data_IF_599932357133
#
_entry.id   IF_599932357133
#
_cell.length_a   1.000
_cell.length_b   1.000
_cell.length_c   1.000
_cell.angle_alpha   90.00
_cell.angle_beta   90.00
_cell.angle_gamma   90.00
#
_symmetry.space_group_name_H-M   'P 1'
#
loop_
_entity.id
_entity.type
_entity.pdbx_description
1 polymer ?
#
# COMPACT_ATOMS: atom_id res chain seq x y z
N UNK A 1 28.02 37.57 -13.17
CA UNK A 1 27.39 38.30 -12.23
C UNK A 1 26.22 37.24 -11.00
N UNK A 2 25.34 36.32 -11.48
CA UNK A 2 24.63 35.12 -10.57
C UNK A 2 25.92 34.27 -9.84
N UNK A 3 26.79 34.06 -10.39
CA UNK A 3 27.54 33.38 -9.35
C UNK A 3 28.61 33.54 -8.95
N UNK A 4 28.56 35.07 -8.72
CA UNK A 4 29.30 35.59 -7.51
C UNK A 4 28.86 36.05 -6.45
N UNK A 5 27.67 36.36 -6.83
CA UNK A 5 26.80 36.41 -5.76
C UNK A 5 26.46 34.67 -5.01
N UNK A 6 26.43 33.45 -5.34
CA UNK A 6 26.52 32.31 -4.81
C UNK A 6 27.91 31.99 -3.88
N UNK A 7 28.58 32.81 -3.82
CA UNK A 7 29.95 32.75 -3.51
C UNK A 7 29.97 33.68 -2.06
N UNK A 8 28.98 34.45 -2.06
CA UNK A 8 29.02 35.53 -0.97
C UNK A 8 28.19 35.05 0.53
N UNK A 9 26.91 33.96 0.15
CA UNK A 9 25.92 33.23 1.05
C UNK A 9 26.38 32.63 1.90
N UNK A 10 25.74 33.22 2.98
CA UNK A 10 25.97 33.12 4.61
C UNK A 10 24.96 31.73 4.95
N UNK A 11 23.78 31.50 4.56
CA UNK A 11 23.14 30.75 4.78
C UNK A 11 22.65 30.39 3.32
N UNK A 12 22.43 28.86 3.29
CA UNK A 12 21.56 27.62 2.54
C UNK A 12 20.37 27.43 2.96
N UNK A 13 19.01 27.86 2.88
CA UNK A 13 17.73 27.08 3.03
C UNK A 13 17.68 25.96 1.50
N UNK A 14 17.28 24.99 2.32
CA UNK A 14 17.18 23.62 1.06
C UNK A 14 15.91 22.83 1.40
N UNK A 15 14.80 23.12 0.31
CA UNK A 15 13.90 22.19 0.38
C UNK A 15 14.14 20.81 0.55
N UNK A 16 13.88 19.67 1.13
CA UNK A 16 14.00 18.21 1.44
C UNK A 16 13.74 17.74 0.47
N UNK A 17 12.19 17.81 -0.26
CA UNK A 17 11.61 17.21 -0.74
C UNK A 17 11.67 17.10 -2.13
N UNK A 18 12.33 16.71 -3.24
CA UNK A 18 12.81 16.84 -5.11
C UNK A 18 14.21 17.58 -5.01
N UNK A 19 14.32 17.74 -3.74
CA UNK A 19 16.11 19.01 -3.63
C UNK A 19 17.03 17.57 -3.23
N UNK A 20 16.69 17.76 -1.73
CA UNK A 20 17.97 16.42 -1.43
C UNK A 20 16.97 15.22 -1.34
N UNK A 21 15.95 15.26 -1.48
CA UNK A 21 15.58 13.55 -2.30
C UNK A 21 15.06 13.64 -3.36
N UNK A 22 15.10 12.46 -4.30
CA UNK A 22 14.57 12.23 -5.70
C UNK A 22 13.03 12.15 -5.55
N UNK A 23 12.23 12.07 -4.33
CA UNK A 23 10.91 12.36 -4.24
C UNK A 23 10.41 10.86 -4.84
N UNK A 24 11.05 9.89 -4.73
CA UNK A 24 10.65 8.56 -5.20
C UNK A 24 10.59 7.71 -3.61
N UNK A 25 9.69 6.98 -3.51
CA UNK A 25 9.47 5.66 -2.79
C UNK A 25 9.82 4.55 -3.17
N UNK A 26 10.55 3.85 -2.29
CA UNK A 26 10.20 2.24 -2.64
C UNK A 26 9.88 1.35 -1.39
N UNK A 27 9.18 0.34 -1.44
CA UNK A 27 9.15 -0.63 -0.23
C UNK A 27 9.72 -1.44 -0.04
N UNK A 28 10.50 -1.11 1.23
CA UNK A 28 11.85 -2.16 1.75
C UNK A 28 10.92 -3.64 2.98
N UNK A 29 10.28 -2.96 3.10
CA UNK A 29 9.84 -4.55 4.04
C UNK A 29 8.17 -4.63 4.17
N UNK A 30 7.63 -5.71 4.36
CA UNK A 30 6.30 -6.06 4.66
C UNK A 30 6.34 -6.97 5.28
N UNK A 31 5.70 -6.60 6.33
CA UNK A 31 4.46 -7.67 7.86
C UNK A 31 3.91 -8.06 7.49
N UNK A 32 3.84 -9.32 7.57
CA UNK A 32 2.64 -10.69 6.79
C UNK A 32 2.70 -11.59 7.68
N UNK A 33 1.15 -12.58 8.21
CA UNK A 33 1.92 -13.59 8.66
C UNK A 33 2.22 -13.45 10.60
N UNK A 34 2.28 -12.49 10.99
CA UNK A 34 3.38 -12.41 12.03
C UNK A 34 4.87 -12.21 11.63
N UNK A 35 5.21 -12.11 10.67
CA UNK A 35 6.60 -12.54 9.92
C UNK A 35 7.22 -10.77 8.59
N UNK A 36 8.02 -10.27 8.76
CA UNK A 36 8.79 -9.44 8.23
C UNK A 36 10.00 -10.03 7.15
N UNK A 37 9.08 -9.86 5.24
CA UNK A 37 9.89 -9.86 4.44
C UNK A 37 10.32 -8.46 3.61
N UNK A 38 11.13 -9.01 2.52
CA UNK A 38 11.34 -8.06 1.50
C UNK A 38 10.53 -8.18 0.09
N UNK A 39 10.02 -7.15 -0.72
CA UNK A 39 9.11 -7.69 -1.71
C UNK A 39 9.85 -8.57 -2.42
N UNK A 40 10.91 -8.81 -3.05
CA UNK A 40 11.58 -10.11 -3.66
C UNK A 40 11.70 -11.65 -2.69
N UNK A 41 11.10 -11.38 -1.50
CA UNK A 41 10.46 -12.74 -0.99
C UNK A 41 9.40 -12.70 -1.02
N UNK A 42 8.37 -12.05 -1.31
CA UNK A 42 6.85 -12.22 -1.40
C UNK A 42 6.40 -13.35 -2.54
N UNK A 43 5.06 -14.20 -2.99
CA UNK A 43 5.13 -14.99 -3.54
C UNK A 43 3.52 -14.89 -3.91
N UNK A 44 2.81 -15.01 -5.12
CA UNK A 44 1.34 -14.87 -5.01
C UNK A 44 1.01 -16.33 -5.10
N UNK A 45 1.67 -17.12 -4.68
CA UNK A 45 1.15 -18.37 -4.65
C UNK A 45 0.49 -18.36 -2.99
N UNK A 46 0.94 -17.58 -1.95
CA UNK A 46 0.28 -17.87 -0.46
C UNK A 46 -1.02 -16.61 -0.99
N UNK A 47 -1.99 -16.95 -0.31
CA UNK A 47 -3.34 -16.22 -0.69
C UNK A 47 -3.59 -15.31 0.05
N UNK A 48 -3.08 -15.15 1.23
CA UNK A 48 -2.81 -13.70 2.24
C UNK A 48 -1.80 -12.84 1.53
N UNK A 49 -0.19 -13.28 0.88
CA UNK A 49 0.12 -12.02 0.06
C UNK A 49 -0.39 -12.01 -1.42
N UNK A 50 -0.99 -12.34 -1.75
CA UNK A 50 -2.01 -12.32 -3.08
C UNK A 50 -2.88 -11.59 -2.52
N UNK A 51 -3.59 -11.90 -1.39
CA UNK A 51 -4.36 -10.55 -0.94
C UNK A 51 -4.24 -9.42 -1.09
N UNK A 52 -3.53 -9.03 0.30
CA UNK A 52 -2.68 -8.20 0.47
C UNK A 52 -2.25 -7.38 -0.88
N UNK A 53 -1.17 -7.84 -1.84
CA UNK A 53 -0.77 -7.40 -3.34
C UNK A 53 -2.07 -6.81 -4.03
N UNK A 54 -3.32 -7.21 -4.19
CA UNK A 54 -4.11 -7.19 -4.82
C UNK A 54 -4.74 -5.63 -4.08
N UNK A 55 -4.60 -5.51 -2.81
CA UNK A 55 -5.11 -4.24 -2.05
C UNK A 55 -4.49 -3.31 -2.19
N UNK A 56 -3.46 -3.41 -2.44
CA UNK A 56 -2.04 -2.32 -2.73
C UNK A 56 -2.36 -2.41 -3.69
N UNK A 57 -2.60 -2.99 -5.20
CA UNK A 57 -2.58 -2.20 -6.57
C UNK A 57 -4.26 -1.83 -6.92
N UNK A 58 -4.76 -2.36 -6.37
CA UNK A 58 -6.90 -2.07 -6.56
C UNK A 58 -6.93 -1.04 -5.93
N UNK A 59 -7.00 -1.00 -3.97
CA UNK A 59 -7.40 0.64 -3.88
C UNK A 59 -6.07 1.52 -3.85
N UNK A 60 -5.60 2.12 -5.40
CA UNK A 60 -4.74 2.76 -5.72
C UNK A 60 -4.95 3.78 -6.98
N UNK A 61 -4.39 4.91 -6.69
CA UNK A 61 -4.96 5.58 -7.77
C UNK A 61 -3.55 5.96 -8.75
N UNK A 62 -2.43 5.58 -8.54
CA UNK A 62 -1.24 5.75 -9.39
C UNK A 62 -1.84 4.38 -10.80
N UNK A 63 -1.28 5.01 -12.04
CA UNK A 63 -1.16 4.23 -13.14
C UNK A 63 0.51 3.97 -13.25
N UNK A 64 0.40 3.14 -14.53
CA UNK A 64 1.82 3.05 -15.53
C UNK A 64 1.61 3.58 -16.84
N UNK A 65 2.55 4.70 -17.42
CA UNK A 65 1.83 4.58 -18.98
C UNK A 65 3.40 4.85 -19.35
N UNK A 66 3.17 4.42 -20.41
CA UNK A 66 4.61 4.20 -21.25
C UNK A 66 5.92 3.36 -20.66
N UNK A 67 5.71 3.19 -19.59
CA UNK A 67 6.86 2.00 -18.77
C UNK A 67 7.15 3.28 -17.58
N UNK A 68 6.41 4.43 -16.98
CA UNK A 68 6.44 4.81 -16.11
C UNK A 68 5.39 4.94 -15.03
N UNK A 69 6.08 4.93 -13.67
CA UNK A 69 4.64 4.83 -12.72
C UNK A 69 4.43 6.50 -12.51
N UNK A 70 3.16 6.80 -12.40
CA UNK A 70 2.52 8.10 -12.41
C UNK A 70 1.75 7.85 -11.39
N UNK A 71 1.75 9.22 -10.37
CA UNK A 71 0.83 9.50 -9.28
C UNK A 71 1.54 9.59 -8.01
N UNK A 72 0.99 9.54 -6.76
CA UNK A 72 1.66 9.65 -5.55
C UNK A 72 2.69 9.02 -5.13
N UNK A 73 4.09 9.40 -4.87
CA UNK A 73 4.71 8.86 -4.79
C UNK A 73 5.05 7.01 -3.82
N UNK A 74 3.94 7.26 -2.47
CA UNK A 74 3.67 6.34 -1.75
C UNK A 74 2.55 5.44 -2.62
N UNK A 75 1.82 5.63 -3.42
CA UNK A 75 1.31 4.73 -4.04
C UNK A 75 2.00 4.27 -5.32
N UNK A 76 2.79 5.47 -5.81
CA UNK A 76 3.61 4.67 -6.77
C UNK A 76 4.49 3.23 -6.62
N UNK A 77 5.03 3.31 -4.79
CA UNK A 77 5.79 2.78 -4.40
C UNK A 77 4.81 1.26 -4.34
N UNK A 78 4.18 1.29 -3.98
CA UNK A 78 3.20 -0.04 -3.84
C UNK A 78 2.83 -1.01 -5.40
N UNK A 79 2.61 -0.18 -6.58
CA UNK A 79 2.38 -0.36 -8.34
C UNK A 79 4.32 -1.01 -8.28
N UNK A 80 5.47 -0.19 -7.80
CA UNK A 80 6.47 -0.93 -8.09
C UNK A 80 6.72 -2.17 -7.64
N UNK A 81 6.39 -2.40 -6.40
CA UNK A 81 6.86 -3.22 -5.45
C UNK A 81 5.62 -4.67 -6.03
N UNK A 82 4.94 -4.66 -6.55
CA UNK A 82 3.52 -5.80 -6.99
C UNK A 82 4.31 -5.86 -8.05
N UNK A 83 5.03 -5.18 -8.86
CA UNK A 83 6.01 -6.32 -10.51
C UNK A 83 7.16 -6.53 -9.72
N UNK A 84 8.08 -6.00 -9.05
CA UNK A 84 8.46 -6.34 -8.24
C UNK A 84 8.65 -8.30 -7.92
N UNK A 85 7.82 -8.56 -7.09
CA UNK A 85 7.20 -9.61 -7.06
C UNK A 85 6.58 -10.41 -8.27
N UNK A 86 5.89 -9.65 -8.99
CA UNK A 86 5.93 -10.69 -10.34
C UNK A 86 6.81 -10.86 -11.13
N UNK A 87 8.22 -10.12 -10.93
CA UNK A 87 9.24 -10.40 -11.86
C UNK A 87 9.84 -11.78 -11.40
N UNK A 88 9.98 -11.20 -10.39
CA UNK A 88 10.92 -12.82 -9.73
C UNK A 88 9.90 -14.35 -9.59
N UNK A 89 8.88 -13.94 -9.79
CA UNK A 89 7.75 -15.10 -10.26
C UNK A 89 7.95 -15.96 -11.84
N UNK A 90 8.08 -14.77 -12.48
CA UNK A 90 8.16 -14.91 -13.67
C UNK A 90 9.79 -14.20 -15.12
N UNK A 91 11.23 -14.64 -14.69
CA UNK A 91 11.65 -14.08 -14.62
C UNK A 91 11.57 -13.38 -16.61
N UNK A 92 11.21 -13.74 -17.32
CA UNK A 92 10.62 -13.47 -18.77
C UNK A 92 10.05 -12.44 -19.08
N UNK A 93 9.27 -11.70 -18.33
CA UNK A 93 8.57 -10.97 -18.63
C UNK A 93 9.19 -9.32 -19.01
N UNK A 94 8.73 -8.73 -19.51
CA UNK A 94 9.34 -6.79 -19.44
C UNK A 94 8.35 -5.70 -19.20
N UNK A 95 8.77 -4.72 -18.61
CA UNK A 95 7.89 -4.05 -18.40
C UNK A 95 6.44 -3.59 -18.93
N UNK A 96 6.38 -3.71 -20.27
CA UNK A 96 5.68 -3.36 -21.31
C UNK A 96 4.34 -4.58 -20.84
N UNK A 97 4.76 -5.94 -20.57
CA UNK A 97 3.89 -6.88 -20.39
C UNK A 97 3.36 -6.15 -18.88
N UNK A 98 3.70 -6.19 -17.72
CA UNK A 98 3.76 -6.06 -16.44
C UNK A 98 2.89 -5.01 -16.36
N UNK A 99 2.66 -3.89 -17.09
CA UNK A 99 1.53 -2.85 -17.63
C UNK A 99 0.27 -3.25 -18.35
N UNK A 100 0.31 -4.22 -18.78
CA UNK A 100 -0.67 -5.34 -19.31
C UNK A 100 -2.00 -5.73 -18.16
N UNK A 101 -0.73 -6.32 -17.26
CA UNK A 101 -1.10 -7.13 -16.33
C UNK A 101 -1.84 -6.31 -15.24
N UNK A 102 -1.33 -5.24 -14.74
CA UNK A 102 -1.72 -4.59 -13.75
C UNK A 102 -3.29 -3.76 -14.33
N UNK A 103 -3.07 -3.57 -15.24
CA UNK A 103 -4.51 -2.73 -16.45
C UNK A 103 -5.50 -4.14 -16.11
N UNK A 104 -4.99 -5.12 -16.57
CA UNK A 104 -6.00 -6.38 -16.85
C UNK A 104 -6.69 -7.07 -15.68
N UNK A 105 -5.60 -6.75 -14.34
CA UNK A 105 -6.31 -7.31 -12.91
C UNK A 105 -7.68 -5.77 -12.71
N UNK A 106 -7.30 -4.71 -13.24
CA UNK A 106 -8.28 -3.80 -12.69
C UNK A 106 -8.87 -3.50 -13.86
N UNK A 107 -9.39 -4.30 -14.85
CA UNK A 107 -10.03 -4.40 -15.44
C UNK A 107 -11.10 -5.52 -15.29
N UNK A 108 -10.65 -6.30 -14.96
CA UNK A 108 -11.55 -7.66 -14.57
C UNK A 108 -11.75 -7.09 -12.96
N UNK A 109 -11.54 -6.56 -12.14
CA UNK A 109 -11.86 -6.47 -10.83
C UNK A 109 -12.11 -4.49 -10.87
N UNK A 110 -13.11 -4.12 -11.52
CA UNK A 110 -13.25 -2.61 -12.13
C UNK A 110 -13.75 -2.41 -9.87
N UNK A 111 -12.94 -0.94 -9.78
CA UNK A 111 -14.18 -0.11 -8.47
C UNK A 111 -14.92 0.25 -9.01
N UNK A 112 -15.71 0.01 -7.62
CA UNK A 112 -17.44 0.14 -7.92
C UNK A 112 -17.84 1.92 -6.70
N UNK A 113 -17.07 1.85 -5.94
CA UNK A 113 -17.43 2.77 -5.31
C UNK A 113 -15.62 3.02 -4.16
N UNK A 114 -15.55 4.38 -4.16
CA UNK A 114 -14.36 4.59 -3.17
C UNK A 114 -14.70 5.50 -2.32
N UNK A 115 -14.27 6.41 -1.38
CA UNK A 115 -13.89 7.43 -0.14
C UNK A 115 -12.18 7.94 -0.46
N UNK A 116 -11.94 8.46 -1.07
CA UNK A 116 -10.49 9.11 -1.38
C UNK A 116 -10.19 9.17 0.34
N UNK A 117 -8.48 9.07 -0.11
CA UNK A 117 -7.15 9.48 1.18
C UNK A 117 -7.70 10.94 1.07
N UNK A 118 -8.16 11.28 2.50
CA UNK A 118 -8.74 12.11 3.27
C UNK A 118 -7.07 12.54 4.75
N UNK A 119 -6.77 13.82 4.89
CA UNK A 119 -5.67 13.74 5.80
C UNK A 119 -5.80 13.79 7.26
N UNK A 120 -7.12 14.25 7.87
CA UNK A 120 -8.16 14.11 9.28
C UNK A 120 -8.33 12.41 9.42
N UNK A 121 -8.96 11.53 8.34
CA UNK A 121 -9.00 10.48 8.38
C UNK A 121 -8.07 9.72 8.20
N UNK A 122 -7.37 9.89 7.86
CA UNK A 122 -5.63 9.12 7.76
C UNK A 122 -5.71 7.99 6.65
N UNK A 123 -6.86 7.72 5.80
CA UNK A 123 -6.69 6.47 5.17
C UNK A 123 -7.52 7.17 4.19
N UNK A 124 -7.75 5.71 3.02
CA UNK A 124 -8.61 5.61 1.80
C UNK A 124 -9.52 4.44 1.99
N UNK A 125 -10.45 4.29 1.14
CA UNK A 125 -11.41 2.34 0.85
C UNK A 125 -11.64 2.70 -0.36
N UNK A 126 -12.07 1.40 -0.79
CA UNK A 126 -12.47 1.20 -2.18
C UNK A 126 -12.97 0.36 -2.36
N UNK A 127 -14.42 -0.06 -3.08
CA UNK A 127 -14.91 -0.92 -2.70
C UNK A 127 -15.16 -1.84 -4.49
N UNK A 128 -14.88 -3.10 -4.06
CA UNK A 128 -14.74 -4.24 -5.50
C UNK A 128 -15.64 -5.28 -5.30
N UNK A 129 -16.20 -5.46 -6.66
CA UNK A 129 -16.95 -7.09 -6.62
C UNK A 129 -15.33 -7.97 -6.97
N UNK A 130 -15.13 -9.11 -6.05
CA UNK A 130 -14.45 -9.95 -6.54
C UNK A 130 -15.17 -10.96 -7.30
N UNK A 131 -15.10 -12.77 -7.33
CA UNK A 131 -15.69 -13.94 -7.81
C UNK A 131 -16.73 -13.49 -7.15
N UNK A 132 -17.49 -14.09 -8.06
CA UNK A 132 -19.28 -13.86 -7.78
C UNK A 132 -19.57 -12.71 -7.25
N UNK A 133 -20.58 -13.02 -6.15
CA UNK A 133 -21.44 -11.58 -6.45
C UNK A 133 -20.60 -10.79 -4.96
N UNK A 134 -19.52 -11.53 -4.25
CA UNK A 134 -19.36 -11.22 -2.86
C UNK A 134 -18.25 -9.82 -3.28
N UNK A 135 -18.98 -8.60 -2.33
CA UNK A 135 -18.43 -7.43 -2.67
C UNK A 135 -17.37 -7.27 -1.41
N UNK A 136 -16.30 -6.68 -1.97
CA UNK A 136 -15.02 -6.60 -0.54
C UNK A 136 -14.47 -4.83 -0.63
N UNK A 137 -14.46 -4.60 0.52
CA UNK A 137 -13.48 -2.97 0.67
C UNK A 137 -12.44 -3.40 1.19
N UNK A 138 -11.85 -2.77 0.77
CA UNK A 138 -10.36 -2.63 1.06
C UNK A 138 -10.41 -1.39 0.99
N UNK A 139 -9.13 -0.85 2.48
CA UNK A 139 -9.22 0.31 3.57
C UNK A 139 -7.00 -0.01 3.19
N UNK A 140 -6.62 0.90 3.30
CA UNK A 140 -4.79 2.01 3.28
C UNK A 140 -5.25 2.63 4.51
N UNK A 141 -4.51 3.18 5.27
CA UNK A 141 -4.03 3.91 5.81
C UNK A 141 -3.02 3.90 7.08
N UNK A 142 -3.13 5.09 8.05
CA UNK A 142 -1.98 4.85 9.17
C UNK A 142 -2.24 3.74 9.87
N UNK A 143 -1.13 3.24 10.71
CA UNK A 143 -1.14 2.15 11.70
C UNK A 143 -1.95 2.40 12.57
N UNK A 144 -2.08 3.25 12.85
CA UNK A 144 -2.65 3.77 14.34
C UNK A 144 -4.24 3.37 14.35
N UNK A 145 -4.65 4.41 13.07
CA UNK A 145 -6.24 4.38 12.85
C UNK A 145 -6.32 3.28 12.23
N UNK A 146 -5.84 2.15 11.62
CA UNK A 146 -6.62 1.26 11.25
C UNK A 146 -6.67 0.21 12.22
N UNK A 147 -5.69 0.15 13.49
CA UNK A 147 -5.22 -0.70 14.31
C UNK A 147 -7.04 -0.67 15.05
N UNK A 148 -7.34 0.91 15.20
CA UNK A 148 -8.40 1.13 15.91
C UNK A 148 -9.97 0.80 15.45
N UNK A 149 -10.14 0.44 14.44
CA UNK A 149 -11.23 0.15 13.06
C UNK A 149 -11.16 -1.62 12.65
N UNK A 150 -9.79 -2.30 13.22
CA UNK A 150 -9.79 -3.44 12.76
C UNK A 150 -10.90 -4.20 14.60
N UNK A 151 -11.29 -5.30 13.94
CA UNK A 151 -11.67 -6.60 14.91
C UNK A 151 -11.22 -7.81 14.82
N UNK A 152 -10.42 -7.73 13.23
CA UNK A 152 -9.74 -9.06 13.39
C UNK A 152 -8.21 -8.97 12.93
N UNK A 153 -7.50 -10.09 12.53
CA UNK A 153 -5.86 -9.82 11.89
C UNK A 153 -5.99 -11.61 11.07
N UNK A 154 -5.54 -11.13 9.67
CA UNK A 154 -5.41 -12.26 8.77
C UNK A 154 -4.23 -12.89 8.96
N UNK A 155 -4.28 -13.88 9.08
CA UNK A 155 -3.07 -15.08 8.76
C UNK A 155 -3.78 -16.38 7.35
N UNK A 156 -2.56 -16.38 7.01
CA UNK A 156 -1.93 -17.65 5.89
C UNK A 156 -3.32 -18.43 6.29
N UNK A 157 -3.54 -19.18 7.37
CA UNK A 157 -4.29 -20.68 7.66
C UNK A 157 -5.48 -19.83 8.77
N UNK A 158 -5.45 -18.70 8.63
CA UNK A 158 -6.78 -18.50 9.57
C UNK A 158 -7.12 -17.21 9.96
N UNK A 159 -8.41 -16.20 10.03
CA UNK A 159 -8.42 -15.10 10.76
C UNK A 159 -8.20 -15.26 12.33
N UNK A 160 -7.93 -14.44 13.14
CA UNK A 160 -7.99 -14.26 14.37
C UNK A 160 -8.52 -13.11 15.03
N UNK A 161 -9.41 -13.01 15.85
CA UNK A 161 -9.39 -11.82 16.78
C UNK A 161 -8.66 -10.93 16.84
N UNK A 162 -8.72 -9.52 16.89
CA UNK A 162 -7.80 -8.26 17.27
C UNK A 162 -7.97 -8.64 18.54
N UNK A 163 -6.84 -9.21 19.19
CA UNK A 163 -6.57 -8.97 20.95
C UNK A 163 -5.32 -8.27 21.22
N UNK A 164 -5.25 -7.57 22.46
CA UNK A 164 -4.27 -6.97 23.03
C UNK A 164 -2.84 -7.68 22.54
N UNK A 165 -2.77 -8.70 22.08
CA UNK A 165 -1.60 -9.43 21.91
C UNK A 165 -1.47 -9.26 20.74
N UNK A 166 -2.06 -9.23 19.98
CA UNK A 166 -1.94 -8.86 18.29
C UNK A 166 -2.01 -7.35 18.10
N UNK A 167 -2.48 -6.84 18.66
CA UNK A 167 -2.23 -5.33 19.02
C UNK A 167 -0.34 -4.96 19.20
N UNK A 168 -0.76 -5.22 20.44
CA UNK A 168 0.80 -5.01 20.76
C UNK A 168 2.18 -5.67 19.66
N UNK A 169 2.09 -6.88 19.29
CA UNK A 169 2.65 -7.16 17.65
C UNK A 169 3.18 -6.29 16.81
N UNK A 170 1.73 -5.91 16.48
CA UNK A 170 1.51 -4.70 15.39
C UNK A 170 2.23 -3.37 15.69
N UNK A 171 2.06 -3.21 16.83
CA UNK A 171 2.67 -1.67 17.22
C UNK A 171 4.06 -1.76 17.77
N UNK A 172 4.62 -2.99 17.96
CA UNK A 172 5.91 -3.11 18.34
C UNK A 172 6.68 -3.17 16.57
N UNK A 173 6.25 -3.72 15.86
CA UNK A 173 6.60 -4.02 14.32
C UNK A 173 6.82 -2.37 13.75
N UNK A 174 5.59 -1.94 13.99
CA UNK A 174 5.37 -0.41 13.57
C UNK A 174 6.35 1.07 14.04
N UNK A 175 6.47 0.38 15.41
CA UNK A 175 7.54 1.03 16.15
C UNK A 175 9.21 0.68 15.38
N UNK A 176 9.45 -0.38 14.81
CA UNK A 176 10.67 -0.62 14.61
C UNK A 176 11.01 -0.19 13.14
N UNK A 177 9.89 -0.40 12.89
CA UNK A 177 10.16 0.85 11.14
C UNK A 177 10.23 2.15 10.88
N UNK A 178 9.71 2.46 12.01
CA UNK A 178 9.52 3.81 11.86
C UNK A 178 10.88 4.65 13.16
N UNK A 179 11.37 3.82 14.08
CA UNK A 179 12.86 4.19 14.42
C UNK A 179 14.13 3.59 13.32
N UNK A 180 13.64 3.03 12.32
CA UNK A 180 14.49 3.06 10.87
C UNK A 180 14.39 4.15 10.12
N UNK A 181 13.36 4.91 9.98
CA UNK A 181 12.99 5.92 9.20
C UNK A 181 12.25 5.52 8.25
N UNK A 182 11.49 4.35 8.43
CA UNK A 182 10.37 4.11 7.40
C UNK A 182 9.04 4.99 7.55
N UNK A 183 8.67 5.40 6.28
CA UNK A 183 7.24 5.49 6.47
C UNK A 183 6.10 4.19 6.52
N UNK A 184 5.12 3.77 7.19
CA UNK A 184 4.73 2.81 7.11
C UNK A 184 2.99 2.92 7.43
N UNK A 185 2.73 1.91 6.32
CA UNK A 185 1.01 2.30 5.85
C UNK A 185 0.73 0.71 5.94
N UNK A 186 -0.70 0.52 6.35
CA UNK A 186 -1.38 -0.77 7.02
C UNK A 186 -2.76 -0.92 6.05
N UNK A 187 -3.02 -1.87 5.85
CA UNK A 187 -3.75 -2.45 4.89
C UNK A 187 -5.21 -3.70 5.56
N UNK A 188 -6.49 -3.34 5.18
CA UNK A 188 -7.50 -4.01 6.44
C UNK A 188 -8.34 -4.10 5.23
N UNK A 189 -9.42 -4.91 5.27
CA UNK A 189 -10.71 -5.15 4.18
C UNK A 189 -11.97 -5.88 4.50
N UNK A 190 -12.54 -5.27 4.02
CA UNK A 190 -13.84 -6.21 4.82
C UNK A 190 -14.91 -6.58 3.88
N UNK A 191 -15.70 -7.86 3.95
CA UNK A 191 -17.08 -8.07 3.41
C UNK A 191 -17.74 -7.54 3.45
N UNK A 192 -18.48 -6.79 2.72
CA UNK A 192 -19.67 -6.05 3.16
C UNK A 192 -20.49 -5.43 1.42
N UNK A 193 -21.70 -5.65 1.55
CA UNK A 193 -22.39 -4.96 0.62
C UNK A 193 -23.09 -4.04 0.69
N UNK A 194 -24.24 -2.89 -0.27
CA UNK A 194 -24.83 -2.29 0.04
C UNK A 194 -23.69 -0.95 -0.01
N UNK A 195 -23.96 0.25 -0.08
CA UNK A 195 -23.19 1.28 -0.63
C UNK A 195 -21.80 1.63 0.47
N UNK A 196 -20.78 1.95 -0.10
CA UNK A 196 -19.81 2.00 0.60
C UNK A 196 -19.87 3.32 1.72
N UNK A 197 -19.70 3.61 3.11
CA UNK A 197 -19.72 5.01 3.62
C UNK A 197 -18.47 4.72 4.65
N UNK A 198 -18.78 5.88 5.18
CA UNK A 198 -17.36 6.03 6.66
C UNK A 198 -17.35 5.07 7.80
N UNK A 199 -19.01 4.84 8.18
CA UNK A 199 -19.16 3.64 9.29
C UNK A 199 -18.35 2.53 8.56
N UNK A 200 -18.74 1.92 7.73
CA UNK A 200 -18.48 0.86 7.04
C UNK A 200 -16.50 0.50 6.95
N UNK A 201 -15.97 1.46 7.61
CA UNK A 201 -14.04 1.10 7.05
C UNK A 201 -14.21 0.98 8.97
N UNK A 202 -14.78 -0.19 9.52
CA UNK A 202 -14.69 -0.26 10.87
C UNK A 202 -15.50 -1.23 10.81
N UNK A 203 -14.64 -2.76 11.82
CA UNK A 203 -14.93 -3.63 11.64
C UNK A 203 -14.43 -4.58 10.41
N UNK A 204 -12.75 -4.04 10.59
CA UNK A 204 -11.94 -4.06 9.25
C UNK A 204 -11.11 -5.99 10.21
N UNK A 205 -10.48 -6.43 8.96
CA UNK A 205 -9.80 -7.62 9.43
C UNK A 205 -7.95 -7.06 8.98
#
# INVERSE_FOLDING_TARGET
KAVESLGCVSVICSDKTGTLTQNKMHVEEVYLNGMTCKPDEMTLESSLQRFFLYNAILNNDASITDGKVLGDPTESALLEMFHEVRLNQDRTENVGQLTIQEETIRNMIPRLEEIPFDSERKCMSSKYRLHGEEEIIFTKGAVDVLLNRCINVAYEEEIRPMDNVEIAKIQKQNQHFSENGLRVLAFACKKSGGELTVEKENGLT
#
